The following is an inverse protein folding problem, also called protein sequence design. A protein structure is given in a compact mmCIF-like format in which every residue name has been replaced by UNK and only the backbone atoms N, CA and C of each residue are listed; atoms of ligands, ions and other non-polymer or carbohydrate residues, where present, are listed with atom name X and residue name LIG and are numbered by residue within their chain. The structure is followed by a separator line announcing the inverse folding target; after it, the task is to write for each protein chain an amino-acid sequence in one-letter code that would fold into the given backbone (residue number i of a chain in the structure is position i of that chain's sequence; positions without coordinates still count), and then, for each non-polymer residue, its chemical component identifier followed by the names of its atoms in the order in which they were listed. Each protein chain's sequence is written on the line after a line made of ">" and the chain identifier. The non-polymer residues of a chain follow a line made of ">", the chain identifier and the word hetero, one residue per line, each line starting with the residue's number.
data_IF_491112830705
#
_entry.id   IF_491112830705
#
_cell.length_a   1.000
_cell.length_b   1.000
_cell.length_c   1.000
_cell.angle_alpha   90.00
_cell.angle_beta   90.00
_cell.angle_gamma   90.00
#
_symmetry.space_group_name_H-M   'P 1'
#
loop_
_entity.id
_entity.type
_entity.pdbx_description
1 polymer ?
#
# COMPACT_ATOMS: atom_id res chain seq x y z
N UNK A 1 -47.22 9.02 -15.43
CA UNK A 1 -47.40 9.95 -14.53
C UNK A 1 -46.20 9.34 -13.37
N UNK A 2 -47.01 8.36 -12.86
CA UNK A 2 -46.86 7.11 -11.70
C UNK A 2 -45.28 6.43 -12.00
N UNK A 3 -45.21 5.38 -13.12
CA UNK A 3 -44.05 4.79 -13.37
C UNK A 3 -43.03 6.01 -13.61
N UNK A 4 -42.66 7.10 -14.30
CA UNK A 4 -41.65 8.30 -14.21
C UNK A 4 -41.48 8.48 -13.01
N UNK A 5 -42.27 8.99 -11.75
CA UNK A 5 -42.52 9.43 -10.31
C UNK A 5 -41.52 8.66 -9.83
N UNK A 6 -41.82 7.24 -9.88
CA UNK A 6 -40.93 6.56 -8.95
C UNK A 6 -39.76 6.05 -9.72
N UNK A 7 -39.08 6.07 -11.39
CA UNK A 7 -37.84 6.44 -11.72
C UNK A 7 -37.10 7.36 -11.40
N UNK A 8 -37.77 8.36 -11.28
CA UNK A 8 -36.96 9.38 -10.60
C UNK A 8 -36.51 9.33 -9.34
N UNK A 9 -37.50 9.15 -8.48
CA UNK A 9 -36.85 8.81 -7.23
C UNK A 9 -35.39 7.43 -6.77
N UNK A 10 -35.73 6.44 -7.59
CA UNK A 10 -35.02 5.68 -8.05
C UNK A 10 -33.43 5.97 -8.31
N UNK A 11 -33.66 7.03 -9.25
CA UNK A 11 -32.38 8.04 -10.03
C UNK A 11 -31.86 8.47 -8.87
N UNK A 12 -32.45 9.38 -8.03
CA UNK A 12 -32.03 10.34 -6.90
C UNK A 12 -31.17 9.41 -6.02
N UNK A 13 -31.99 8.36 -5.21
CA UNK A 13 -31.18 7.25 -4.15
C UNK A 13 -29.77 6.84 -4.90
N UNK A 14 -29.95 6.38 -6.45
CA UNK A 14 -28.46 6.00 -6.83
C UNK A 14 -27.74 7.13 -6.99
N UNK A 15 -27.75 8.27 -7.51
CA UNK A 15 -27.25 9.90 -7.11
C UNK A 15 -26.71 10.10 -5.99
N UNK A 16 -27.43 10.00 -4.67
CA UNK A 16 -26.90 10.22 -3.72
C UNK A 16 -25.82 9.13 -3.42
N UNK A 17 -26.04 7.60 -3.38
CA UNK A 17 -25.17 6.24 -3.31
C UNK A 17 -23.93 6.62 -4.03
N UNK A 18 -23.89 6.86 -5.22
CA UNK A 18 -23.03 7.23 -6.33
C UNK A 18 -21.95 8.53 -5.13
N UNK A 19 -22.78 9.50 -4.86
CA UNK A 19 -21.88 10.82 -4.26
C UNK A 19 -20.86 9.96 -2.98
N UNK A 20 -21.93 9.58 -2.35
CA UNK A 20 -21.48 9.26 -0.97
C UNK A 20 -20.12 7.55 -1.05
N UNK A 21 -19.94 6.87 -2.64
CA UNK A 21 -19.06 6.14 -2.75
C UNK A 21 -17.72 7.14 -3.36
N UNK A 22 -17.98 7.79 -3.63
CA UNK A 22 -16.86 9.02 -4.51
C UNK A 22 -16.52 9.34 -3.47
N UNK A 23 -16.83 10.07 -2.23
CA UNK A 23 -16.64 10.53 -1.09
C UNK A 23 -15.85 9.63 -0.29
N UNK A 24 -15.98 8.64 -0.07
CA UNK A 24 -15.05 7.22 0.43
C UNK A 24 -13.81 6.85 -0.48
N UNK A 25 -14.25 6.98 -1.95
CA UNK A 25 -12.93 6.62 -2.38
C UNK A 25 -11.86 7.56 -2.33
N UNK A 26 -12.09 9.26 -2.62
CA UNK A 26 -11.50 10.01 -2.41
C UNK A 26 -11.41 10.04 -0.85
N UNK A 27 -11.37 9.98 0.06
CA UNK A 27 -10.98 9.27 1.72
C UNK A 27 -10.22 8.67 1.91
N UNK A 28 -9.96 7.23 0.84
CA UNK A 28 -9.25 6.17 0.69
C UNK A 28 -7.78 6.66 -0.11
N UNK A 29 -8.14 7.33 -1.09
CA UNK A 29 -7.02 7.56 -2.12
C UNK A 29 -5.84 8.34 -1.59
N UNK A 30 -5.92 8.19 -0.71
CA UNK A 30 -4.59 9.09 0.54
C UNK A 30 -4.19 7.75 1.37
N UNK A 31 -4.87 6.95 1.89
CA UNK A 31 -4.37 5.43 2.35
C UNK A 31 -4.25 4.38 1.39
N UNK A 32 -3.14 5.17 0.23
CA UNK A 32 -2.81 4.22 -0.44
C UNK A 32 -1.94 2.77 0.30
N UNK A 33 -1.54 1.60 -0.73
CA UNK A 33 -0.96 0.50 0.23
C UNK A 33 0.64 1.07 0.17
N UNK A 34 0.75 2.12 -0.46
CA UNK A 34 2.07 2.99 -0.75
C UNK A 34 2.79 3.69 0.56
N UNK A 35 1.23 4.53 0.95
CA UNK A 35 1.35 4.96 2.53
C UNK A 35 1.48 3.58 3.33
N UNK A 36 1.58 2.69 3.32
CA UNK A 36 1.92 1.72 4.69
C UNK A 36 3.59 1.58 5.08
N UNK A 37 4.42 2.57 4.60
CA UNK A 37 5.53 2.84 5.00
C UNK A 37 5.46 2.90 6.62
N UNK A 38 5.31 2.20 7.33
CA UNK A 38 5.38 2.99 8.52
C UNK A 38 6.07 4.12 9.50
N UNK A 39 5.74 4.80 10.47
CA UNK A 39 6.98 5.37 11.12
C UNK A 39 8.54 4.68 11.05
N UNK A 40 7.79 3.42 11.72
CA UNK A 40 9.37 2.71 12.02
C UNK A 40 10.37 2.45 10.82
N UNK A 41 9.54 2.12 9.46
CA UNK A 41 10.36 1.85 8.24
C UNK A 41 10.94 2.67 7.54
N UNK A 42 10.00 4.74 7.83
CA UNK A 42 10.74 5.48 7.40
C UNK A 42 12.76 5.69 8.48
N UNK A 43 12.05 5.55 9.54
CA UNK A 43 13.06 5.83 10.84
C UNK A 43 14.29 4.70 10.48
N UNK A 44 14.21 3.68 9.89
CA UNK A 44 15.21 2.74 9.14
C UNK A 44 16.14 3.14 8.26
N UNK A 45 14.61 3.12 7.12
CA UNK A 45 14.86 3.56 6.10
C UNK A 45 14.98 4.88 5.52
N UNK A 46 15.89 6.17 5.91
CA UNK A 46 16.08 7.67 5.94
C UNK A 46 16.30 7.78 4.40
N UNK A 47 17.09 7.29 3.87
CA UNK A 47 17.65 7.29 2.59
C UNK A 47 16.30 7.03 1.53
N UNK A 48 15.14 6.26 2.00
CA UNK A 48 14.44 5.58 1.06
C UNK A 48 14.72 4.60 0.03
N UNK A 49 16.04 4.00 0.15
CA UNK A 49 16.84 2.86 -0.59
C UNK A 49 15.61 1.87 -0.22
N UNK A 50 14.99 1.68 0.00
CA UNK A 50 13.85 0.38 0.23
C UNK A 50 12.17 0.54 -0.03
N UNK A 51 11.92 1.76 0.16
CA UNK A 51 10.82 2.35 -0.30
C UNK A 51 10.04 1.75 -1.07
N UNK A 52 10.33 1.47 -2.44
CA UNK A 52 9.95 1.21 -3.47
C UNK A 52 10.25 -0.69 -3.38
N UNK A 53 10.79 -1.20 -2.50
CA UNK A 53 10.67 -2.17 -2.93
C UNK A 53 9.37 -3.25 -2.65
N UNK A 54 9.35 -4.31 -3.45
CA UNK A 54 8.21 -5.63 -2.99
C UNK A 54 9.11 -6.33 -1.51
N UNK A 55 7.79 -6.57 -0.65
CA UNK A 55 8.57 -7.52 0.55
C UNK A 55 8.83 -8.73 0.39
N UNK A 56 9.11 -9.22 -0.77
CA UNK A 56 9.78 -10.33 -1.56
C UNK A 56 11.42 -9.98 -1.44
N UNK A 57 11.50 -8.85 -2.73
CA UNK A 57 13.10 -7.70 -2.91
C UNK A 57 13.68 -7.73 -1.56
N UNK A 58 12.90 -7.42 -0.50
CA UNK A 58 13.44 -6.83 0.87
C UNK A 58 14.54 -7.99 1.74
N UNK A 59 13.15 -9.24 1.64
CA UNK A 59 13.41 -10.59 1.90
C UNK A 59 14.80 -11.55 1.45
N UNK A 60 14.85 -10.97 0.04
CA UNK A 60 15.66 -11.99 -0.88
C UNK A 60 17.26 -10.88 -0.20
N UNK A 61 17.04 -9.65 -0.29
CA UNK A 61 18.51 -9.01 -0.23
C UNK A 61 18.70 -9.90 1.31
N UNK A 62 17.84 -9.38 2.14
CA UNK A 62 18.39 -10.00 3.53
C UNK A 62 19.14 -11.67 3.95
N UNK A 63 18.92 -12.37 3.18
CA UNK A 63 19.36 -13.64 3.15
C UNK A 63 20.92 -13.07 2.26
N UNK A 64 20.66 -12.44 1.24
CA UNK A 64 21.95 -11.96 -0.05
C UNK A 64 22.98 -11.88 1.29
N UNK A 65 22.40 -10.75 2.08
CA UNK A 65 23.62 -10.16 3.31
C UNK A 65 24.02 -11.10 4.42
N UNK A 66 22.87 -11.88 4.62
CA UNK A 66 23.40 -13.24 6.02
C UNK A 66 24.36 -13.89 4.92
N UNK A 67 24.16 -14.25 3.81
CA UNK A 67 25.33 -15.51 3.14
C UNK A 67 26.61 -14.67 3.15
N UNK A 68 26.90 -13.15 2.45
CA UNK A 68 27.71 -12.79 2.42
C UNK A 68 28.57 -12.78 3.86
N UNK A 69 27.40 -12.08 4.98
CA UNK A 69 28.31 -12.41 6.66
C UNK A 69 29.13 -13.78 6.83
N UNK A 70 28.19 -14.83 6.48
CA UNK A 70 28.94 -16.05 6.22
C UNK A 70 29.95 -16.51 5.75
N UNK A 71 30.17 -16.56 4.66
CA UNK A 71 31.20 -16.72 4.13
C UNK A 71 32.36 -16.07 4.37
N UNK A 72 31.60 -14.52 4.73
CA UNK A 72 33.50 -13.31 5.26
C UNK A 72 33.49 -13.98 6.41
N UNK A 73 33.36 -14.92 7.43
CA UNK A 73 33.53 -15.18 9.12
C UNK A 73 34.01 -16.09 8.40
N UNK A 74 33.58 -17.28 7.55
CA UNK A 74 33.88 -18.25 7.14
C UNK A 74 35.57 -18.40 6.62
N UNK A 75 35.62 -17.13 5.95
CA UNK A 75 36.75 -17.11 5.69
C UNK A 75 38.07 -16.21 6.49
N UNK A 76 37.85 -15.82 7.45
CA UNK A 76 38.45 -16.03 8.86
C UNK A 76 39.21 -16.59 9.13
N UNK A 77 38.33 -17.60 9.47
CA UNK A 77 38.84 -18.68 10.42
C UNK A 77 40.08 -19.85 9.32
N UNK A 78 39.71 -19.29 8.23
CA UNK A 78 41.01 -19.93 7.17
C UNK A 78 42.07 -19.41 6.84
#
# INVERSE_FOLDING_TARGET
>A
VQERDTLLTKVKGLNDKVRALEDKLKETEGKGAEDIITGEERAVDRAGIYAGLSRAMLVSKIFDLNDTMLETISSQFH
#
